data_IF_813073621853
#
_entry.id   IF_813073621853
#
_cell.length_a   1.000
_cell.length_b   1.000
_cell.length_c   1.000
_cell.angle_alpha   90.00
_cell.angle_beta   90.00
_cell.angle_gamma   90.00
#
_symmetry.space_group_name_H-M   'P 1'
#
loop_
_entity.id
_entity.type
_entity.pdbx_description
1 polymer ?
#
# COMPACT_ATOMS: atom_id res chain seq x y z
N UNK A 1 18.46 12.08 7.76
CA UNK A 1 17.74 12.29 8.67
C UNK A 1 16.75 13.39 9.05
N UNK A 2 17.00 14.54 8.67
CA UNK A 2 16.24 16.05 8.52
C UNK A 2 14.93 16.22 7.59
N UNK A 3 14.83 14.96 6.66
CA UNK A 3 13.88 15.29 5.50
C UNK A 3 12.64 14.15 5.41
N UNK A 4 12.87 13.36 6.72
CA UNK A 4 11.26 13.12 7.23
C UNK A 4 10.79 13.77 7.72
N UNK A 5 11.09 14.67 8.68
CA UNK A 5 10.03 15.81 9.08
C UNK A 5 9.95 17.18 8.16
N UNK A 6 9.99 17.16 7.24
CA UNK A 6 10.03 18.35 6.05
C UNK A 6 8.57 18.32 5.61
N UNK A 7 7.95 19.08 6.29
CA UNK A 7 6.28 19.49 5.64
C UNK A 7 5.82 20.17 4.31
N UNK A 8 7.39 20.89 4.13
CA UNK A 8 7.21 20.44 2.49
C UNK A 8 7.17 19.12 1.62
N UNK A 9 7.65 18.37 2.16
CA UNK A 9 7.36 17.00 0.92
C UNK A 9 6.00 16.45 1.49
N UNK A 10 4.77 16.81 2.78
CA UNK A 10 4.12 16.14 3.26
C UNK A 10 2.84 15.60 1.99
N UNK A 11 3.27 17.04 1.52
CA UNK A 11 1.59 17.27 0.16
C UNK A 11 2.08 16.40 -0.80
N UNK A 12 2.96 15.12 -1.16
CA UNK A 12 3.58 14.25 -1.91
C UNK A 12 3.58 12.99 -1.32
N UNK A 13 3.80 12.70 -0.10
CA UNK A 13 3.85 11.73 1.15
C UNK A 13 2.86 11.19 1.40
N UNK A 14 2.00 12.48 2.01
CA UNK A 14 0.76 11.83 2.57
C UNK A 14 0.01 10.82 1.62
N UNK A 15 -0.70 11.71 0.34
CA UNK A 15 -1.87 10.95 -0.23
C UNK A 15 -0.23 9.51 -1.34
N UNK A 16 0.69 9.88 -1.27
CA UNK A 16 1.45 8.33 -1.43
C UNK A 16 1.38 7.50 -0.36
N UNK A 17 1.22 7.70 0.59
CA UNK A 17 1.48 6.36 1.43
C UNK A 17 -0.14 6.31 1.86
N UNK A 18 -1.01 6.59 1.23
CA UNK A 18 -2.59 6.68 1.17
C UNK A 18 -2.78 5.31 0.44
N UNK A 19 -1.83 5.44 -1.42
CA UNK A 19 -2.33 4.97 -1.89
C UNK A 19 -2.08 3.44 -1.98
N UNK A 20 -0.45 3.64 -0.97
CA UNK A 20 0.18 2.32 -1.08
C UNK A 20 -0.24 1.48 0.37
N UNK A 21 -1.34 2.00 0.99
CA UNK A 21 -1.58 1.40 2.48
C UNK A 21 -2.68 0.63 1.50
N UNK A 22 -3.73 1.41 1.01
CA UNK A 22 -5.06 1.14 0.54
C UNK A 22 -5.12 0.17 -0.59
N UNK A 23 -4.19 0.25 -1.46
CA UNK A 23 -3.94 -0.95 -2.45
C UNK A 23 -3.48 -2.16 -1.95
N UNK A 24 -2.41 -2.23 -0.71
CA UNK A 24 -1.86 -3.35 -0.33
C UNK A 24 -3.71 -3.84 0.74
N UNK A 25 -4.20 -3.58 1.43
CA UNK A 25 -5.25 -3.95 1.85
C UNK A 25 -6.07 -4.57 1.14
N UNK A 26 -6.45 -3.68 -0.08
CA UNK A 26 -7.30 -4.12 -1.02
C UNK A 26 -7.06 -4.87 -1.68
N UNK A 27 -5.65 -5.47 -1.80
CA UNK A 27 -5.49 -7.01 -2.60
C UNK A 27 -5.44 -7.90 -1.71
N UNK A 28 -5.22 -8.02 -0.37
CA UNK A 28 -5.68 -8.91 0.48
C UNK A 28 -7.02 -9.18 0.38
N UNK A 29 -8.10 -8.18 0.65
CA UNK A 29 -9.36 -8.46 0.77
C UNK A 29 -9.76 -9.13 -0.78
N UNK A 30 -9.31 -8.59 -1.71
CA UNK A 30 -9.95 -8.76 -3.21
C UNK A 30 -9.51 -10.37 -3.36
N UNK A 31 -8.44 -10.97 -2.89
CA UNK A 31 -7.52 -12.42 -3.17
C UNK A 31 -8.62 -12.95 -2.15
N UNK A 32 -8.83 -12.58 -0.96
CA UNK A 32 -9.64 -13.69 0.01
C UNK A 32 -11.28 -13.60 -0.31
N UNK A 33 -11.52 -12.91 -0.87
CA UNK A 33 -12.95 -12.78 -1.39
C UNK A 33 -12.86 -13.65 -2.59
N UNK A 34 -11.98 -13.59 -3.55
CA UNK A 34 -12.11 -14.58 -4.81
C UNK A 34 -11.36 -16.21 -4.66
N UNK A 35 -11.14 -16.23 -3.09
CA UNK A 35 -10.80 -17.38 -2.73
C UNK A 35 -12.06 -18.34 -2.00
N UNK A 36 -13.32 -17.36 -1.81
CA UNK A 36 -14.73 -17.64 -1.14
C UNK A 36 -14.92 -17.40 0.40
N UNK A 37 -14.12 -16.13 1.12
CA UNK A 37 -14.45 -15.50 2.13
C UNK A 37 -14.91 -14.31 1.82
N UNK A 38 -16.04 -14.16 2.44
CA UNK A 38 -17.07 -13.60 2.28
C UNK A 38 -16.74 -12.45 3.30
N UNK A 39 -15.67 -12.58 4.14
CA UNK A 39 -15.17 -11.22 5.74
C UNK A 39 -15.25 -9.81 4.78
N UNK A 40 -14.50 -9.67 3.83
CA UNK A 40 -13.71 -8.19 3.31
C UNK A 40 -15.10 -7.73 2.67
N UNK A 41 -15.55 -8.24 2.18
CA UNK A 41 -16.91 -7.72 1.35
C UNK A 41 -18.12 -7.58 2.45
N UNK A 42 -18.43 -8.45 3.04
CA UNK A 42 -19.25 -7.95 4.48
C UNK A 42 -18.85 -6.92 5.13
N UNK A 43 -18.10 -6.58 5.27
CA UNK A 43 -17.25 -5.33 6.29
C UNK A 43 -17.26 -3.73 5.12
N UNK A 44 -17.45 -4.37 3.78
CA UNK A 44 -17.20 -3.04 3.30
C UNK A 44 -15.44 -2.88 2.71
N UNK A 45 -15.10 -3.73 3.17
CA UNK A 45 -13.30 -3.67 2.81
C UNK A 45 -12.52 -4.19 1.78
N UNK A 46 -13.92 -4.43 0.26
CA UNK A 46 -13.12 -5.12 -1.20
C UNK A 46 -13.86 -3.34 -2.04
N UNK A 47 -12.29 -2.54 -1.56
CA UNK A 47 -12.74 -1.42 -2.47
C UNK A 47 -10.97 -0.87 -2.01
N UNK A 48 -10.51 0.37 -2.98
CA UNK A 48 -9.33 0.80 -2.95
C UNK A 48 -9.65 2.25 -2.41
N UNK A 49 -10.78 2.47 -2.28
CA UNK A 49 -10.87 3.83 -0.85
C UNK A 49 -9.73 3.99 0.41
N UNK A 50 -9.15 4.67 0.28
CA UNK A 50 -7.74 4.84 1.53
C UNK A 50 -9.18 5.19 3.06
N UNK A 51 -9.77 5.72 2.98
CA UNK A 51 -10.63 6.11 3.81
C UNK A 51 -11.17 5.07 4.62
N UNK A 52 -11.46 3.65 3.81
CA UNK A 52 -12.04 2.25 4.74
C UNK A 52 -11.13 1.76 5.41
N UNK A 53 -9.63 2.20 4.75
CA UNK A 53 -8.83 1.38 5.23
C UNK A 53 -7.59 2.32 6.60
N UNK A 54 -7.98 3.46 6.61
CA UNK A 54 -7.75 4.16 7.84
C UNK A 54 -7.88 3.79 9.11
N UNK A 55 -6.72 3.75 9.96
CA UNK A 55 -6.54 4.02 11.18
C UNK A 55 -5.75 5.26 11.69
N UNK A 56 -6.93 5.95 12.48
CA UNK A 56 -6.64 7.46 13.35
C UNK A 56 -5.85 7.64 13.99
N UNK A 57 -5.26 6.36 14.76
CA UNK A 57 -3.84 6.71 15.69
C UNK A 57 -2.78 6.67 14.71
N UNK A 58 -3.04 5.43 13.63
CA UNK A 58 -1.89 5.19 12.26
C UNK A 58 -1.62 6.92 11.83
N UNK A 59 -2.79 7.49 11.38
CA UNK A 59 -2.90 8.64 10.87
C UNK A 59 -2.19 9.90 11.82
N UNK A 60 -2.90 9.85 13.01
CA UNK A 60 -2.17 10.87 13.85
C UNK A 60 -0.34 10.64 14.30
N UNK A 61 -0.41 9.52 14.01
CA UNK A 61 1.30 9.26 14.70
C UNK A 61 1.90 8.97 13.33
N UNK A 62 1.65 9.37 11.80
CA UNK A 62 2.69 9.34 10.81
C UNK A 62 2.33 11.02 10.47
N UNK A 63 1.40 11.98 11.03
CA UNK A 63 1.32 13.17 11.32
C UNK A 63 2.46 13.67 11.94
N UNK A 64 2.68 13.11 13.10
CA UNK A 64 3.88 13.34 14.13
C UNK A 64 4.87 12.86 13.86
N UNK A 65 5.05 12.13 13.74
CA UNK A 65 6.46 11.10 13.76
C UNK A 65 6.61 10.69 12.52
N UNK A 66 5.72 10.81 11.12
CA UNK A 66 6.35 10.57 10.29
C UNK A 66 5.89 8.88 9.70
N UNK A 67 5.64 8.12 10.71
CA UNK A 67 5.19 6.76 10.63
C UNK A 67 4.25 6.48 11.15
N UNK A 68 3.04 5.58 10.76
CA UNK A 68 1.44 4.62 10.73
C UNK A 68 1.63 3.64 10.14
N UNK A 69 -0.27 3.16 10.45
CA UNK A 69 -0.26 2.26 10.29
C UNK A 69 -1.55 2.50 9.93
N UNK A 70 -2.17 1.71 8.48
CA UNK A 70 -3.63 0.95 8.09
C UNK A 70 -4.02 -0.03 9.20
N UNK A 71 -5.73 0.00 8.97
CA UNK A 71 -6.02 -0.77 9.87
C UNK A 71 -6.60 -2.34 8.74
N UNK A 72 -6.07 -2.62 9.21
CA UNK A 72 -6.03 -4.05 8.45
C UNK A 72 -6.87 -4.93 8.17
N UNK A 73 -7.14 -5.33 7.18
CA UNK A 73 -8.28 -6.25 6.86
C UNK A 73 -8.40 -7.67 7.30
N UNK A 74 -9.41 -7.86 8.02
CA UNK A 74 -9.77 -8.95 8.46
C UNK A 74 -10.26 -10.13 7.48
N UNK A 75 -9.67 -11.24 7.22
CA UNK A 75 -9.92 -12.61 6.44
C UNK A 75 -9.99 -13.93 7.44
N UNK A 76 -10.79 -14.59 6.67
CA UNK A 76 -11.37 -16.06 7.49
C UNK A 76 -10.54 -16.99 6.38
N UNK A 77 -9.80 -17.91 6.86
CA UNK A 77 -9.11 -18.85 5.68
C UNK A 77 -9.84 -20.48 6.17
N UNK A 78 -10.73 -19.91 6.92
CA UNK A 78 -11.49 -21.46 7.07
C UNK A 78 -12.63 -21.44 5.50
N UNK A 79 -12.78 -20.51 4.81
CA UNK A 79 -13.57 -20.44 3.58
C UNK A 79 -12.17 -21.12 2.95
N UNK A 80 -11.43 -21.32 2.76
CA UNK A 80 -10.36 -21.40 1.81
C UNK A 80 -10.34 -22.92 1.23
N UNK A 81 -10.64 -23.16 0.19
CA UNK A 81 -10.64 -24.44 -0.40
C UNK A 81 -9.75 -25.64 0.26
N UNK A 82 -7.79 -24.92 0.26
CA UNK A 82 -6.71 -25.48 0.28
C UNK A 82 -6.21 -23.84 1.21
N UNK A 83 -6.43 -24.69 3.05
CA UNK A 83 -6.09 -23.43 3.77
C UNK A 83 -4.66 -23.09 3.37
N UNK A 84 -3.75 -23.74 3.21
CA UNK A 84 -2.26 -23.22 3.49
C UNK A 84 -1.61 -22.41 2.11
N UNK A 85 -2.33 -22.89 0.77
CA UNK A 85 -2.16 -22.10 -0.48
C UNK A 85 -3.43 -21.25 -0.60
N UNK A 86 -4.34 -21.23 0.22
CA UNK A 86 -4.93 -19.97 0.11
C UNK A 86 -4.61 -18.61 1.03
N UNK A 87 -4.13 -19.17 2.27
CA UNK A 87 -3.15 -18.21 3.49
C UNK A 87 -1.98 -17.66 2.57
N UNK A 88 -1.14 -18.81 2.05
CA UNK A 88 -0.04 -17.85 0.96
C UNK A 88 -0.70 -16.86 0.14
N UNK A 89 -1.52 -17.37 -0.43
CA UNK A 89 -1.87 -16.38 -1.66
C UNK A 89 -2.39 -14.87 -1.35
N UNK A 90 -3.14 -15.18 -0.34
CA UNK A 90 -3.37 -13.79 0.28
C UNK A 90 -2.38 -12.97 1.14
N UNK A 91 -1.38 -13.51 1.54
CA UNK A 91 -0.33 -13.19 2.35
C UNK A 91 0.34 -11.99 1.48
N UNK A 92 1.14 -13.10 0.02
CA UNK A 92 1.73 -12.61 -0.73
C UNK A 92 0.73 -11.32 -1.84
N UNK A 93 -0.63 -11.35 -1.60
CA UNK A 93 -1.68 -10.22 -2.51
C UNK A 93 -0.92 -8.64 -2.12
N UNK A 94 -0.38 -8.57 -0.93
CA UNK A 94 -0.25 -7.25 -0.56
C UNK A 94 1.13 -6.43 -1.07
N UNK A 95 1.75 -7.48 -0.29
CA UNK A 95 3.07 -7.16 -1.05
C UNK A 95 3.19 -7.03 -2.58
N UNK A 96 2.79 -8.06 -3.37
CA UNK A 96 2.53 -8.17 -4.77
C UNK A 96 2.18 -6.98 -5.18
N UNK A 97 0.91 -6.07 -4.96
CA UNK A 97 0.47 -5.21 -5.24
C UNK A 97 1.48 -4.29 -5.18
N UNK A 98 1.91 -4.11 -4.14
CA UNK A 98 2.99 -3.07 -4.42
C UNK A 98 4.27 -2.97 -4.99
N UNK A 99 4.73 -4.07 -5.26
CA UNK A 99 5.58 -3.93 -6.12
C UNK A 99 5.18 -3.96 -7.86
N UNK A 100 4.09 -4.31 -7.93
CA UNK A 100 3.47 -3.86 -9.10
C UNK A 100 2.88 -2.27 -9.26
N UNK A 101 2.83 -1.77 -7.98
CA UNK A 101 2.60 -0.22 -8.45
C UNK A 101 4.01 0.74 -8.16
N UNK A 102 4.77 -0.14 -8.29
CA UNK A 102 6.26 0.05 -7.76
C UNK A 102 6.75 0.54 -9.33
N UNK A 103 6.52 -0.76 -10.04
CA UNK A 103 7.15 -0.74 -11.38
C UNK A 103 5.99 0.02 -12.44
N UNK A 104 4.88 0.18 -12.03
CA UNK A 104 3.79 1.22 -12.88
C UNK A 104 4.28 2.48 -12.48
N UNK A 105 4.54 2.72 -11.66
CA UNK A 105 5.21 4.20 -11.13
C UNK A 105 6.44 4.79 -11.71
N UNK A 106 7.03 3.85 -11.79
CA UNK A 106 8.50 3.37 -12.30
C UNK A 106 8.46 4.02 -13.97
N UNK A 107 7.75 3.54 -14.51
CA UNK A 107 7.22 3.47 -16.19
C UNK A 107 6.71 4.30 -16.70
N UNK A 108 5.50 4.74 -15.75
CA UNK A 108 5.05 6.49 -15.73
C UNK A 108 5.96 7.13 -15.99
N UNK A 109 6.93 7.49 -14.84
CA UNK A 109 7.80 8.15 -14.62
C UNK A 109 8.98 8.40 -15.62
N UNK A 110 9.31 7.13 -15.84
CA UNK A 110 10.30 7.30 -17.74
C UNK A 110 9.63 7.71 -18.85
N UNK A 111 8.43 7.09 -19.00
CA UNK A 111 7.75 7.91 -20.00
C UNK A 111 7.22 8.93 -19.92
N UNK A 112 6.91 10.02 -18.86
CA UNK A 112 6.68 11.32 -18.82
C UNK A 112 8.05 12.06 -19.09
N UNK A 113 9.17 12.02 -18.34
CA UNK A 113 10.15 12.07 -18.66
C UNK A 113 10.56 12.06 -20.14
N UNK A 114 10.38 10.60 -20.94
CA UNK A 114 10.75 10.46 -22.01
C UNK A 114 10.42 11.49 -22.93
N UNK A 115 9.41 11.74 -22.95
CA UNK A 115 8.34 12.61 -23.40
C UNK A 115 8.53 14.32 -23.31
N UNK A 116 9.21 14.93 -22.16
CA UNK A 116 9.27 15.74 -21.98
C UNK A 116 8.05 16.64 -20.81
N UNK A 117 7.29 15.62 -20.54
CA UNK A 117 6.16 16.46 -19.69
C UNK A 117 6.61 16.25 -18.14
N UNK A 118 7.78 16.01 -17.81
CA UNK A 118 8.12 15.63 -16.72
C UNK A 118 9.46 15.74 -16.40
N UNK A 119 10.31 16.88 -15.90
CA UNK A 119 11.06 16.92 -14.95
C UNK A 119 11.97 16.86 -13.92
N UNK A 120 13.25 16.46 -13.29
CA UNK A 120 13.44 15.92 -12.13
C UNK A 120 12.71 17.52 -11.42
N UNK A 121 12.72 16.81 -9.57
CA UNK A 121 12.37 17.66 -8.64
C UNK A 121 10.76 18.53 -9.75
N UNK A 122 10.63 17.83 -10.25
CA UNK A 122 8.71 18.87 -10.23
C UNK A 122 8.08 17.87 -9.24
N UNK A 123 6.82 18.84 -8.92
CA UNK A 123 5.59 18.43 -8.56
C UNK A 123 5.43 16.50 -8.49
N UNK A 124 4.89 16.69 -9.80
CA UNK A 124 4.78 15.28 -10.57
C UNK A 124 5.96 13.60 -10.52
N UNK A 125 7.01 14.67 -10.39
CA UNK A 125 8.34 13.93 -10.33
C UNK A 125 8.37 13.34 -9.12
N UNK A 126 8.15 14.12 -7.65
CA UNK A 126 8.31 14.12 -6.41
C UNK A 126 7.15 13.02 -6.15
N UNK A 127 5.61 13.20 -6.35
CA UNK A 127 4.89 12.66 -5.93
C UNK A 127 4.99 11.03 -6.42
N UNK A 128 5.67 10.56 -7.88
CA UNK A 128 5.36 9.53 -7.99
C UNK A 128 7.10 8.70 -7.78
N UNK A 129 8.40 9.17 -6.86
CA UNK A 129 9.14 9.19 -6.20
C UNK A 129 8.82 8.50 -5.06
N UNK A 130 7.74 9.24 -3.96
CA UNK A 130 6.96 8.89 -2.99
C UNK A 130 6.38 7.61 -3.43
N UNK A 131 5.64 7.56 -4.53
CA UNK A 131 4.50 6.43 -4.59
C UNK A 131 5.61 5.39 -4.84
N UNK A 132 6.56 4.91 -5.20
CA UNK A 132 7.78 4.31 -5.81
C UNK A 132 8.36 3.74 -4.40
N UNK A 133 9.09 4.82 -3.76
CA UNK A 133 9.78 4.10 -2.78
C UNK A 133 8.67 3.74 -1.53
N UNK A 134 7.65 4.31 -1.14
CA UNK A 134 6.41 3.68 0.19
C UNK A 134 6.07 2.08 -0.49
N UNK A 135 5.90 1.84 -1.73
CA UNK A 135 5.22 0.65 -2.26
C UNK A 135 6.88 -0.42 -2.18
N UNK A 136 7.92 0.35 -2.27
CA UNK A 136 9.08 -0.75 -2.45
C UNK A 136 9.19 -1.00 -0.40
N UNK A 137 9.16 -0.15 0.01
CA UNK A 137 9.28 -0.17 1.65
C UNK A 137 8.04 -1.49 2.16
N UNK A 138 6.94 -1.00 1.86
CA UNK A 138 5.70 -2.14 2.23
C UNK A 138 5.66 -3.06 1.74
N UNK A 139 6.05 -3.97 0.41
CA UNK A 139 6.51 -5.17 -0.10
C UNK A 139 7.59 -5.81 0.79
N UNK A 140 8.65 -5.06 1.19
CA UNK A 140 9.82 -5.72 1.91
C UNK A 140 9.73 -5.69 3.13
N UNK A 141 9.70 -4.67 3.90
CA UNK A 141 8.63 -5.19 5.37
C UNK A 141 7.66 -5.96 5.72
N UNK A 142 6.85 -6.23 4.27
CA UNK A 142 5.89 -7.38 4.71
C UNK A 142 5.97 -8.48 3.84
N UNK A 143 7.08 -8.62 3.40
CA UNK A 143 7.55 -10.10 3.01
C UNK A 143 8.40 -10.91 4.32
N UNK A 144 8.99 -9.46 5.10
CA UNK A 144 10.10 -10.36 6.36
C UNK A 144 8.54 -10.83 7.46
N UNK A 145 8.75 -12.44 7.67
CA UNK A 145 8.20 -13.06 8.23
C UNK A 145 8.53 -12.65 9.72
N UNK A 146 7.98 -11.64 10.72
CA UNK A 146 8.04 -11.15 11.62
C UNK A 146 6.53 -10.84 11.88
N UNK A 147 5.89 -11.50 13.05
CA UNK A 147 4.31 -11.13 13.57
C UNK A 147 4.91 -9.40 14.22
N UNK A 148 4.09 -8.22 14.06
CA UNK A 148 2.69 -8.77 13.40
C UNK A 148 2.72 -8.57 12.03
N UNK A 149 3.61 -8.38 11.12
CA UNK A 149 3.60 -8.21 9.52
C UNK A 149 3.07 -9.38 9.38
N UNK A 150 2.66 -8.93 7.64
CA UNK A 150 1.88 -10.10 6.86
C UNK A 150 2.76 -11.64 6.89
#
# INVERSE_FOLDING_TARGET
MSDFLDWSTLIYRAPALLIAMALHEYAHAYVSDSLGDPTPSMQGRLTANPLVHLDMVGLMLLVICGFGWAKPVEINPNYYKNFRSGVMKVSFAGPGMNLLICFLAECIMLLMMKLGLLTAGQPGHLFLYWVMLYNVWFAFFNLIPVPPLD
#
